data_IF_468312052888
#
_entry.id   IF_468312052888
#
_cell.length_a   1.000
_cell.length_b   1.000
_cell.length_c   1.000
_cell.angle_alpha   90.00
_cell.angle_beta   90.00
_cell.angle_gamma   90.00
#
_symmetry.space_group_name_H-M   'P 1'
#
loop_
_entity.id
_entity.type
_entity.pdbx_description
1 polymer ?
#
# COMPACT_ATOMS: atom_id res chain seq x y z
N UNK A 1 -4.26 -15.40 27.83
CA UNK A 1 -5.15 -14.35 27.69
C UNK A 1 -3.94 -13.31 27.87
N UNK A 2 -2.96 -12.88 28.82
CA UNK A 2 -1.99 -12.00 28.55
C UNK A 2 -1.77 -11.69 27.18
N UNK A 3 -0.56 -12.98 26.58
CA UNK A 3 0.04 -12.78 25.09
C UNK A 3 -1.46 -12.13 23.87
N UNK A 4 -2.40 -12.86 24.28
CA UNK A 4 -3.76 -12.47 23.23
C UNK A 4 -3.87 -11.30 23.48
N UNK A 5 -4.05 -10.38 24.57
CA UNK A 5 -4.55 -8.90 24.38
C UNK A 5 -2.65 -8.39 23.88
N UNK A 6 -1.63 -8.60 24.38
CA UNK A 6 -0.54 -8.06 24.16
C UNK A 6 -0.40 -8.06 21.88
N UNK A 7 -0.62 -8.67 21.59
CA UNK A 7 -1.16 -9.07 19.98
C UNK A 7 -2.20 -8.34 19.49
N UNK A 8 -3.34 -8.37 20.19
CA UNK A 8 -3.88 -7.13 20.03
C UNK A 8 -4.31 -5.88 19.60
N UNK A 9 -3.52 -5.58 20.97
CA UNK A 9 -3.01 -4.14 21.20
C UNK A 9 -1.77 -3.90 20.01
N UNK A 10 -0.95 -4.65 19.21
CA UNK A 10 -0.15 -4.52 18.39
C UNK A 10 -0.70 -4.88 17.32
N UNK A 11 -1.73 -5.00 16.63
CA UNK A 11 -2.97 -4.68 15.57
C UNK A 11 -2.55 -3.31 15.05
N UNK A 12 -2.50 -3.35 13.62
CA UNK A 12 -2.25 -2.01 13.32
C UNK A 12 -4.14 -1.34 12.56
N UNK A 13 -4.28 -0.45 12.57
CA UNK A 13 -5.46 -0.28 11.96
C UNK A 13 -5.92 -0.44 10.29
N UNK A 14 -4.62 -0.83 9.82
CA UNK A 14 -5.03 -1.86 8.41
C UNK A 14 -5.66 -2.70 8.81
N UNK A 15 -4.72 -3.65 9.61
CA UNK A 15 -4.96 -4.85 10.36
C UNK A 15 -6.41 -5.26 10.80
N UNK A 16 -6.65 -4.50 11.81
CA UNK A 16 -8.31 -3.77 12.10
C UNK A 16 -9.42 -3.88 11.40
N UNK A 17 -9.39 -3.05 10.28
CA UNK A 17 -9.95 -3.11 8.97
C UNK A 17 -10.12 -4.18 8.56
N UNK A 18 -9.08 -5.09 7.99
CA UNK A 18 -9.03 -6.33 7.36
C UNK A 18 -10.26 -7.55 8.73
N UNK A 19 -10.00 -7.42 9.58
CA UNK A 19 -10.31 -7.91 10.35
C UNK A 19 -12.08 -8.21 10.65
N UNK A 20 -12.45 -6.38 10.81
CA UNK A 20 -13.68 -6.07 10.54
C UNK A 20 -14.67 -6.41 9.42
N UNK A 21 -13.73 -6.37 8.28
CA UNK A 21 -14.49 -6.79 6.91
C UNK A 21 -14.50 -8.47 7.02
N UNK A 22 -13.72 -8.86 7.19
CA UNK A 22 -13.70 -10.29 7.65
C UNK A 22 -13.04 -11.25 6.65
N UNK A 23 -11.95 -10.37 6.14
CA UNK A 23 -10.59 -10.39 5.17
C UNK A 23 -9.55 -11.15 5.68
N UNK A 24 -9.51 -12.83 5.28
CA UNK A 24 -8.24 -13.23 5.50
C UNK A 24 -6.85 -13.01 5.05
N UNK A 25 -5.72 -12.69 5.92
CA UNK A 25 -4.85 -12.26 5.63
C UNK A 25 -3.64 -12.42 6.46
N UNK A 26 -1.98 -12.76 6.13
CA UNK A 26 -0.65 -13.10 7.43
C UNK A 26 -0.20 -12.09 7.46
N UNK A 27 0.41 -11.78 8.28
CA UNK A 27 1.08 -10.54 8.84
C UNK A 27 3.00 -11.51 8.28
N UNK A 28 3.73 -10.33 8.01
CA UNK A 28 4.83 -10.75 7.45
C UNK A 28 5.69 -9.71 8.14
N UNK A 29 6.73 -10.20 9.44
CA UNK A 29 7.36 -8.90 9.89
C UNK A 29 8.60 -9.00 9.22
N UNK A 30 9.64 -7.99 9.67
CA UNK A 30 11.02 -8.09 9.05
C UNK A 30 11.47 -6.85 9.83
N UNK A 31 12.70 -7.00 10.22
CA UNK A 31 14.00 -5.91 10.68
C UNK A 31 13.95 -4.73 9.70
N UNK A 32 13.38 -3.94 10.49
CA UNK A 32 14.06 -2.19 9.79
C UNK A 32 15.06 -1.71 9.78
N UNK A 33 15.37 -1.36 8.94
CA UNK A 33 16.52 -0.39 8.81
C UNK A 33 15.89 1.05 7.68
N UNK A 34 16.24 2.18 9.50
CA UNK A 34 15.96 3.53 8.57
C UNK A 34 16.28 3.90 7.52
N UNK A 35 18.14 3.39 6.90
CA UNK A 35 18.55 3.97 5.88
C UNK A 35 18.12 3.75 4.72
N UNK A 36 17.45 2.05 4.80
CA UNK A 36 16.52 1.60 3.51
C UNK A 36 15.80 0.97 3.69
N UNK A 37 14.80 1.96 3.12
CA UNK A 37 13.07 1.84 3.30
C UNK A 37 12.27 1.38 1.87
N UNK A 38 13.50 1.06 0.94
CA UNK A 38 13.24 0.68 -0.73
C UNK A 38 12.31 -0.99 -0.56
N UNK A 39 11.08 -0.85 -1.23
CA UNK A 39 10.55 -1.99 -1.32
C UNK A 39 11.13 -2.93 -1.97
N UNK A 40 11.98 -3.35 -2.95
CA UNK A 40 12.99 -4.68 -3.09
C UNK A 40 13.74 -4.82 -2.13
N UNK A 41 14.32 -3.85 -1.08
CA UNK A 41 15.30 -4.61 0.31
C UNK A 41 14.01 -4.96 1.06
N UNK A 42 13.10 -4.70 1.31
CA UNK A 42 12.15 -5.07 1.95
C UNK A 42 11.39 -6.97 1.64
N UNK A 43 11.52 -6.41 0.10
CA UNK A 43 10.89 -8.02 -0.54
C UNK A 43 12.37 -8.93 -0.21
N UNK A 44 13.52 -8.79 -0.08
CA UNK A 44 14.54 -9.23 0.01
C UNK A 44 14.47 -10.00 1.83
N UNK A 45 14.38 -8.92 2.61
CA UNK A 45 14.22 -9.45 3.85
C UNK A 45 12.72 -10.42 4.55
N UNK A 46 11.67 -10.68 3.00
CA UNK A 46 10.69 -11.41 3.59
C UNK A 46 10.92 -12.92 2.75
N UNK A 47 11.90 -12.67 1.84
CA UNK A 47 12.60 -13.81 0.78
C UNK A 47 10.69 -13.63 -0.52
N UNK A 48 10.31 -13.07 -0.64
CA UNK A 48 9.45 -12.45 -2.13
C UNK A 48 10.21 -11.87 -3.06
N UNK A 49 9.65 -12.12 -4.41
CA UNK A 49 9.96 -11.27 -5.52
C UNK A 49 9.71 -9.81 -5.47
N UNK A 50 10.47 -8.71 -6.03
CA UNK A 50 9.88 -7.22 -5.59
C UNK A 50 8.53 -7.61 -6.51
N UNK A 51 8.52 -8.00 -7.58
CA UNK A 51 6.76 -7.58 -8.40
C UNK A 51 5.87 -8.91 -7.39
N UNK A 52 6.05 -8.99 -6.12
CA UNK A 52 4.56 -9.19 -5.59
C UNK A 52 4.85 -8.32 -4.52
N UNK A 53 5.69 -7.55 -3.90
CA UNK A 53 5.39 -6.48 -2.92
C UNK A 53 5.02 -5.32 -3.87
N UNK A 54 4.01 -4.91 -2.74
CA UNK A 54 3.68 -3.69 -3.67
C UNK A 54 3.69 -2.07 -2.50
N UNK A 55 4.10 -1.37 -3.12
CA UNK A 55 4.50 -0.30 -2.69
C UNK A 55 3.12 0.71 -2.60
N UNK A 56 2.89 1.85 -1.66
CA UNK A 56 1.88 2.66 -2.08
C UNK A 56 1.94 3.78 -1.73
N UNK A 57 2.06 4.39 -3.22
CA UNK A 57 2.55 6.21 -3.40
C UNK A 57 1.30 7.33 -2.76
N UNK A 58 1.72 8.42 -2.56
CA UNK A 58 0.65 9.25 -2.26
C UNK A 58 1.12 10.38 -3.17
N UNK A 59 0.19 10.27 -4.14
CA UNK A 59 -0.35 11.50 -5.07
C UNK A 59 -0.86 12.70 -5.14
N UNK A 60 -1.38 13.87 -5.87
CA UNK A 60 -2.14 14.81 -6.68
C UNK A 60 -2.44 14.82 -7.62
N UNK A 61 -3.31 14.70 -8.07
CA UNK A 61 -4.15 15.09 -9.27
C UNK A 61 -4.78 16.58 -9.31
N UNK A 62 -4.68 17.25 -10.60
CA UNK A 62 -5.03 18.74 -10.68
C UNK A 62 -6.16 18.33 -10.31
N UNK A 63 -6.90 17.63 -10.98
CA UNK A 63 -8.47 17.64 -11.29
C UNK A 63 -9.09 17.18 -9.97
N UNK A 64 -8.91 15.48 -9.05
CA UNK A 64 -9.29 14.89 -8.57
C UNK A 64 -8.55 15.18 -7.09
N UNK A 65 -7.31 15.89 -6.72
CA UNK A 65 -6.73 15.91 -5.84
C UNK A 65 -6.02 14.48 -5.07
N UNK A 66 -5.93 14.21 -3.89
CA UNK A 66 -5.05 13.05 -3.23
C UNK A 66 -5.87 11.68 -3.95
N UNK A 67 -4.62 10.88 -4.07
CA UNK A 67 -5.38 9.78 -4.55
C UNK A 67 -3.76 8.96 -4.03
N UNK A 68 -3.72 7.68 -4.06
CA UNK A 68 -3.13 6.47 -3.98
C UNK A 68 -2.60 5.80 -4.99
N UNK A 69 -1.54 5.74 -5.23
CA UNK A 69 -0.76 4.38 -6.27
C UNK A 69 -0.42 3.47 -5.57
N UNK A 70 -0.76 2.18 -5.84
CA UNK A 70 -0.46 0.95 -5.62
C UNK A 70 0.50 0.28 -6.96
N UNK A 71 1.78 -0.11 -6.85
CA UNK A 71 2.56 -0.59 -7.78
C UNK A 71 3.63 -1.79 -7.31
N UNK A 72 4.20 -2.54 -7.88
CA UNK A 72 5.55 -3.24 -8.11
C UNK A 72 6.67 -2.81 -7.10
N UNK A 73 7.01 -2.93 -6.06
CA UNK A 73 8.41 -2.72 -5.57
C UNK A 73 9.51 -2.31 -6.24
N UNK A 74 9.28 -2.89 -7.44
CA UNK A 74 10.83 -2.67 -8.27
C UNK A 74 10.60 -1.50 -10.03
N UNK A 75 9.20 -1.41 -9.64
CA UNK A 75 8.49 -0.75 -10.85
C UNK A 75 8.23 0.80 -10.41
N UNK A 76 8.53 2.05 -11.52
CA UNK A 76 7.90 3.33 -10.97
C UNK A 76 6.23 3.86 -11.69
N UNK A 77 6.15 4.37 -10.99
CA UNK A 77 4.80 4.85 -11.35
C UNK A 77 4.81 5.87 -12.63
N UNK A 78 3.48 5.41 -13.31
CA UNK A 78 3.77 5.86 -15.09
C UNK A 78 2.36 7.12 -14.53
N UNK A 79 2.99 8.25 -14.25
CA UNK A 79 2.59 9.45 -14.01
C UNK A 79 0.92 10.06 -14.90
N UNK A 80 1.53 9.61 -16.54
CA UNK A 80 0.56 10.21 -17.62
C UNK A 80 -0.38 8.59 -17.49
N UNK A 81 0.27 7.97 -17.07
CA UNK A 81 -1.01 6.33 -17.72
C UNK A 81 -2.19 6.88 -15.93
N UNK A 82 -1.76 6.89 -15.21
CA UNK A 82 -2.34 7.17 -13.89
C UNK A 82 -3.19 8.92 -14.12
N UNK A 83 -2.62 9.80 -14.39
CA UNK A 83 -3.61 11.15 -15.31
C UNK A 83 -4.92 10.46 -15.97
N UNK A 84 -4.59 9.85 -16.96
CA UNK A 84 -5.40 9.29 -17.71
C UNK A 84 -6.77 8.09 -17.33
N UNK A 85 -5.98 7.31 -16.26
CA UNK A 85 -7.40 6.43 -15.65
C UNK A 85 -8.18 7.04 -14.52
N UNK A 86 -6.77 8.34 -13.55
CA UNK A 86 -7.75 8.71 -12.49
C UNK A 86 -9.01 9.83 -12.88
N UNK A 87 -9.13 10.77 -14.15
CA UNK A 87 -9.35 11.44 -14.86
C UNK A 87 -8.55 13.36 -14.91
N UNK A 88 -7.26 13.24 -14.25
CA UNK A 88 -6.43 14.16 -14.30
C UNK A 88 -5.73 14.39 -15.51
N UNK A 89 -5.41 15.70 -15.51
CA UNK A 89 -4.62 16.09 -16.55
C UNK A 89 -3.17 15.75 -16.63
N UNK A 90 -3.02 15.76 -15.08
CA UNK A 90 -1.02 15.92 -14.55
C UNK A 90 -1.36 15.32 -13.05
N UNK A 91 -0.55 14.72 -12.87
CA UNK A 91 -0.42 13.87 -11.13
C UNK A 91 1.28 14.42 -10.95
N UNK A 92 1.20 14.73 -10.05
CA UNK A 92 2.23 15.24 -8.79
C UNK A 92 2.51 14.30 -7.76
N UNK A 93 3.74 14.36 -7.27
CA UNK A 93 4.38 13.77 -6.24
C UNK A 93 3.61 14.75 -4.88
N UNK A 94 3.72 13.85 -4.07
CA UNK A 94 3.50 14.59 -2.56
C UNK A 94 4.70 14.59 -2.43
N UNK A 95 5.13 16.34 -1.44
CA UNK A 95 6.31 16.25 -0.68
C UNK A 95 5.96 15.37 0.89
N UNK A 96 7.48 14.63 0.92
CA UNK A 96 7.26 14.04 2.03
C UNK A 96 6.89 14.54 3.34
N UNK A 97 7.11 15.77 3.56
CA UNK A 97 6.31 16.43 4.92
C UNK A 97 4.77 16.52 4.79
N UNK A 98 4.20 16.24 3.84
CA UNK A 98 2.83 16.02 3.76
C UNK A 98 2.20 14.64 3.81
N UNK A 99 2.87 13.73 4.00
CA UNK A 99 2.29 12.47 3.88
C UNK A 99 1.58 12.11 4.73
N UNK A 100 1.93 12.57 6.26
CA UNK A 100 1.64 11.96 8.12
C UNK A 100 0.22 12.54 7.71
N UNK A 101 0.38 13.97 7.91
CA UNK A 101 -0.80 14.69 7.82
C UNK A 101 -2.00 14.16 6.75
N UNK A 102 -2.13 13.91 5.79
CA UNK A 102 -2.73 13.22 4.98
C UNK A 102 -3.18 11.83 4.95
N UNK A 103 -2.39 11.04 5.63
CA UNK A 103 -2.51 9.67 5.44
C UNK A 103 -2.41 8.98 6.61
N UNK A 104 -1.86 9.51 7.91
CA UNK A 104 -1.68 9.34 9.71
C UNK A 104 -0.89 8.15 9.64
N UNK A 105 -0.14 7.93 8.33
CA UNK A 105 0.80 6.88 8.47
C UNK A 105 2.19 8.02 7.67
N UNK A 106 3.84 6.97 8.44
CA UNK A 106 4.85 7.72 7.78
C UNK A 106 5.30 7.07 6.71
N UNK A 107 6.73 7.49 6.16
CA UNK A 107 7.11 6.48 5.34
C UNK A 107 7.91 5.24 5.47
N UNK A 108 7.59 4.57 4.67
CA UNK A 108 7.83 3.34 5.09
C UNK A 108 6.21 2.20 5.38
N UNK A 109 5.70 2.82 6.05
CA UNK A 109 4.27 2.00 7.02
C UNK A 109 3.21 2.92 5.95
N UNK A 110 3.16 3.86 5.04
CA UNK A 110 2.37 4.18 4.00
C UNK A 110 1.23 2.72 3.50
N UNK A 111 -0.02 2.94 3.68
CA UNK A 111 -0.99 1.77 2.89
C UNK A 111 -2.07 2.83 2.94
N UNK A 112 -2.67 2.10 1.63
CA UNK A 112 -3.81 2.57 1.74
C UNK A 112 -5.21 2.29 2.57
N UNK A 113 -5.18 1.20 3.06
CA UNK A 113 -5.81 0.70 4.02
C UNK A 113 -6.35 1.43 5.29
N UNK A 114 -7.11 1.59 6.03
CA UNK A 114 -7.46 2.60 7.19
C UNK A 114 -6.48 3.73 7.44
N UNK A 115 -6.53 4.48 5.97
CA UNK A 115 -5.81 5.89 6.17
C UNK A 115 -6.61 6.39 6.60
N UNK A 116 -6.16 7.99 7.12
CA UNK A 116 -7.41 9.26 7.74
C UNK A 116 -8.26 9.97 6.90
N UNK A 117 -8.30 9.57 5.83
CA UNK A 117 -9.18 9.88 4.56
C UNK A 117 -9.40 8.95 3.87
N UNK A 118 -10.45 8.15 3.26
CA UNK A 118 -10.39 7.44 2.15
C UNK A 118 -10.37 7.81 1.05
N UNK A 119 -9.38 8.28 0.12
CA UNK A 119 -8.85 8.50 -1.03
C UNK A 119 -8.98 7.72 -1.94
N UNK A 120 -9.22 7.64 -3.28
CA UNK A 120 -9.40 6.68 -4.57
C UNK A 120 -8.34 6.13 -4.74
N UNK A 121 -8.29 5.09 -4.96
CA UNK A 121 -6.75 4.04 -4.86
C UNK A 121 -6.78 3.21 -6.27
N UNK A 122 -5.79 3.53 -6.52
CA UNK A 122 -5.45 2.67 -8.11
C UNK A 122 -4.41 1.90 -7.78
N UNK A 123 -4.53 0.54 -8.38
CA UNK A 123 -3.73 -0.68 -8.65
C UNK A 123 -3.45 -1.25 -9.60
N UNK A 124 -1.96 -1.06 -9.88
CA UNK A 124 -1.48 -1.76 -10.98
C UNK A 124 -2.19 -3.27 -11.08
N UNK A 125 -2.20 -3.33 -12.77
CA UNK A 125 -2.85 -4.59 -12.90
C UNK A 125 -1.86 -5.98 -13.13
N UNK A 126 -0.78 -5.47 -12.61
CA UNK A 126 -0.09 -6.49 -12.26
C UNK A 126 -0.56 -7.58 -10.87
N UNK A 127 -1.35 -6.99 -10.31
CA UNK A 127 -1.52 -7.22 -8.98
C UNK A 127 -2.82 -8.64 -8.85
N UNK A 128 -3.13 -8.60 -9.87
CA UNK A 128 -4.04 -9.84 -10.20
C UNK A 128 -3.56 -11.22 -11.08
N UNK A 129 -2.25 -10.68 -11.03
CA UNK A 129 -1.33 -11.77 -11.89
C UNK A 129 -1.23 -12.76 -10.83
N UNK A 130 -0.97 -12.61 -9.23
CA UNK A 130 -0.95 -13.33 -7.97
C UNK A 130 -1.82 -13.87 -7.45
N UNK A 131 -1.68 -14.97 -6.83
CA UNK A 131 -2.91 -15.32 -5.98
C UNK A 131 -2.68 -14.63 -4.75
N UNK A 132 -1.66 -13.96 -4.10
CA UNK A 132 -1.46 -13.36 -2.75
C UNK A 132 -0.24 -12.17 -3.42
N UNK A 133 -0.89 -10.97 -2.97
CA UNK A 133 0.46 -9.89 -2.56
C UNK A 133 0.51 -9.40 -1.21
N UNK A 134 1.95 -8.78 -1.24
CA UNK A 134 2.15 -7.91 -0.03
C UNK A 134 1.78 -6.54 -0.10
N UNK A 135 1.04 -5.29 0.91
CA UNK A 135 1.12 -4.09 1.21
C UNK A 135 1.41 -3.56 2.29
N UNK A 136 1.84 -2.67 2.36
CA UNK A 136 2.37 -2.39 3.63
C UNK A 136 1.32 -2.37 5.03
N UNK A 137 2.11 -2.93 6.41
CA UNK A 137 0.87 -3.12 7.22
C UNK A 137 0.16 -1.65 7.90
N UNK A 138 0.81 -0.89 7.95
CA UNK A 138 0.47 0.60 8.64
C UNK A 138 1.29 0.66 9.55
N UNK A 139 2.54 0.26 9.20
CA UNK A 139 3.69 0.38 10.25
C UNK A 139 5.00 -0.33 9.20
N UNK A 140 6.26 0.16 9.58
CA UNK A 140 7.66 0.22 9.63
C UNK A 140 7.70 -1.49 10.19
N UNK A 141 8.27 -2.59 9.35
CA UNK A 141 8.71 -3.84 9.60
C UNK A 141 7.28 -4.62 9.69
N UNK A 142 6.37 -4.13 9.29
CA UNK A 142 4.69 -5.25 8.62
C UNK A 142 4.85 -5.03 7.59
N UNK A 143 4.30 -6.17 7.04
CA UNK A 143 3.48 -6.16 5.21
C UNK A 143 2.10 -7.04 5.97
N UNK A 144 1.31 -6.75 4.68
CA UNK A 144 0.25 -7.86 5.07
C UNK A 144 0.19 -8.51 4.11
N UNK A 145 0.12 -9.95 3.82
CA UNK A 145 -0.24 -10.71 2.61
C UNK A 145 -1.57 -11.31 2.66
N UNK A 146 -2.43 -11.10 1.07
CA UNK A 146 -3.61 -11.19 0.93
C UNK A 146 -3.90 -11.45 -0.25
N UNK A 147 -4.78 -11.60 -0.84
CA UNK A 147 -5.81 -12.03 -1.64
C UNK A 147 -6.04 -10.70 -2.41
N UNK A 148 -5.37 -10.43 -3.85
CA UNK A 148 -5.55 -9.06 -4.85
C UNK A 148 -7.11 -8.66 -4.69
N UNK A 149 -7.88 -9.47 -4.56
CA UNK A 149 -9.39 -9.29 -5.00
C UNK A 149 -9.99 -8.82 -3.52
N UNK A 150 -10.04 -9.03 -2.44
CA UNK A 150 -9.93 -9.03 -1.35
C UNK A 150 -9.83 -7.77 -0.83
N UNK A 151 -8.53 -7.62 -1.43
CA UNK A 151 -7.42 -6.08 -1.19
C UNK A 151 -8.33 -4.82 -2.43
N UNK A 152 -8.96 -5.36 -3.43
CA UNK A 152 -9.21 -4.41 -4.15
C UNK A 152 -11.08 -4.05 -3.32
N UNK A 153 -11.39 -4.75 -2.95
CA UNK A 153 -12.54 -4.97 -2.41
C UNK A 153 -12.34 -4.22 -0.84
N UNK A 154 -11.89 -4.15 -0.76
CA UNK A 154 -11.55 -3.46 0.70
C UNK A 154 -11.41 -2.23 0.46
N UNK A 155 -10.89 -1.62 -0.81
CA UNK A 155 -10.77 -0.22 -1.49
C UNK A 155 -11.50 0.39 -2.16
N UNK A 156 -12.69 -0.56 -2.73
CA UNK A 156 -13.08 0.01 -3.82
C UNK A 156 -11.86 0.66 -4.72
N UNK A 157 -10.82 -0.50 -5.39
CA UNK A 157 -9.82 -0.12 -5.77
C UNK A 157 -10.07 -0.02 -6.48
N UNK A 158 -9.51 0.85 -7.84
CA UNK A 158 -9.46 0.94 -9.74
C UNK A 158 -8.07 -0.45 -10.18
N UNK A 159 -8.30 -0.73 -10.80
CA UNK A 159 -6.79 -1.48 -11.71
C UNK A 159 -6.67 -1.02 -12.89
N UNK A 160 -5.80 -0.32 -13.23
CA UNK A 160 -5.14 0.17 -14.44
C UNK A 160 -3.43 -0.23 -14.45
N UNK A 161 -3.22 -0.08 -15.94
CA UNK A 161 -1.68 -0.30 -16.11
C UNK A 161 -0.88 1.12 -15.65
N UNK A 162 -0.49 0.86 -14.64
CA UNK A 162 0.13 2.31 -14.12
C UNK A 162 1.29 1.91 -13.85
N UNK A 163 1.86 1.36 -13.99
CA UNK A 163 3.13 0.78 -13.69
C UNK A 163 4.19 1.02 -14.94
N UNK A 164 5.63 1.13 -14.53
CA UNK A 164 6.28 1.21 -16.01
C UNK A 164 7.92 0.76 -15.13
N UNK A 165 8.61 -0.21 -16.10
CA UNK A 165 9.79 -0.38 -15.43
C UNK A 165 10.64 0.69 -14.84
#
# INVERSE_FOLDING_TARGET
>A
VWLIATIDRMKTNAARLLDKLGITYEILNYEVDPDDLAAESTAQKVGLPPEQVFKTLVVRGDQTGICFAVLPGNAHLDLKALARISGNRKIETVPLKEVQPLTGYIRGGVTALASKKSYPTYVDETATLFEKITVSGGMRGMLILLNPSDYLSALNGVVGAIAQD
#
